data_IF_948375303352
#
_entry.id   IF_948375303352
#
_cell.length_a   1.000
_cell.length_b   1.000
_cell.length_c   1.000
_cell.angle_alpha   90.00
_cell.angle_beta   90.00
_cell.angle_gamma   90.00
#
_symmetry.space_group_name_H-M   'P 1'
#
loop_
_entity.id
_entity.type
_entity.pdbx_description
1 polymer ?
#
# COMPACT_ATOMS: atom_id res chain seq x y z
N UNK A 1 8.67 -20.03 -3.72
CA UNK A 1 8.16 -19.58 -4.57
C UNK A 1 8.87 -17.81 -5.07
N UNK A 2 10.12 -17.22 -5.82
CA UNK A 2 10.15 -15.97 -6.16
C UNK A 2 9.46 -15.57 -6.67
N UNK A 3 8.41 -14.62 -5.65
CA UNK A 3 8.08 -13.25 -6.22
C UNK A 3 8.74 -12.05 -7.03
N UNK A 4 8.69 -11.98 -8.04
CA UNK A 4 9.66 -10.47 -8.35
C UNK A 4 8.79 -9.30 -8.53
N UNK A 5 8.88 -8.43 -7.90
CA UNK A 5 8.34 -7.09 -7.83
C UNK A 5 9.12 -6.28 -8.94
N UNK A 6 8.38 -6.07 -10.08
CA UNK A 6 8.83 -5.03 -10.89
C UNK A 6 8.73 -3.65 -10.32
N UNK A 7 9.59 -3.17 -10.04
CA UNK A 7 10.22 -1.64 -9.69
C UNK A 7 10.50 -1.11 -10.84
N UNK A 8 10.14 -0.07 -11.08
CA UNK A 8 10.60 1.30 -12.28
C UNK A 8 11.82 2.04 -11.33
N UNK A 9 12.78 1.93 -12.53
CA UNK A 9 14.12 2.92 -12.45
C UNK A 9 13.87 4.36 -12.95
N UNK A 10 13.09 5.25 -12.52
CA UNK A 10 12.61 6.53 -12.85
C UNK A 10 13.68 7.69 -13.86
N UNK A 11 15.15 7.19 -12.92
CA UNK A 11 16.34 7.69 -13.96
C UNK A 11 16.51 7.00 -14.95
N UNK A 12 16.21 6.20 -14.98
CA UNK A 12 16.77 5.31 -16.21
C UNK A 12 16.01 4.34 -16.86
N UNK A 13 14.61 4.78 -17.15
CA UNK A 13 13.26 4.43 -17.40
C UNK A 13 13.28 2.83 -17.90
N UNK A 14 14.14 2.26 -16.66
CA UNK A 14 14.11 0.32 -17.06
C UNK A 14 13.30 -0.12 -16.03
N UNK A 15 13.09 -1.25 -15.96
CA UNK A 15 12.57 -2.09 -15.23
C UNK A 15 13.47 -2.57 -14.02
N UNK A 16 13.82 -2.63 -12.96
CA UNK A 16 14.44 -2.94 -12.04
C UNK A 16 13.60 -4.13 -11.04
N UNK A 17 14.08 -5.33 -11.20
CA UNK A 17 13.80 -6.36 -10.22
C UNK A 17 14.07 -6.01 -8.79
N UNK A 18 12.89 -6.43 -7.94
CA UNK A 18 13.14 -6.46 -6.54
C UNK A 18 13.05 -8.04 -6.00
N UNK A 19 13.65 -8.63 -6.18
CA UNK A 19 13.80 -10.05 -5.38
C UNK A 19 13.27 -10.30 -4.29
N UNK A 20 11.82 -11.19 -4.00
CA UNK A 20 11.05 -11.50 -2.52
C UNK A 20 11.63 -13.38 -2.62
N UNK A 21 12.23 -13.32 -1.36
CA UNK A 21 12.44 -14.68 -1.42
C UNK A 21 11.44 -15.38 -0.34
N UNK A 22 10.27 -15.32 -0.82
CA UNK A 22 8.84 -16.13 0.16
C UNK A 22 8.79 -17.44 0.88
N UNK A 23 10.19 -17.96 1.40
CA UNK A 23 10.25 -18.89 2.11
C UNK A 23 11.07 -18.77 3.62
N UNK A 24 11.43 -17.63 3.53
CA UNK A 24 11.24 -16.76 5.10
C UNK A 24 10.90 -15.90 5.38
N UNK A 25 10.39 -15.74 7.16
CA UNK A 25 9.68 -14.62 7.74
C UNK A 25 10.93 -13.51 7.74
N UNK A 26 11.94 -13.03 7.28
CA UNK A 26 12.89 -12.50 6.52
C UNK A 26 12.80 -12.08 5.00
N UNK A 27 12.73 -11.28 4.79
CA UNK A 27 13.10 -10.90 3.17
C UNK A 27 13.94 -9.77 3.41
N UNK A 28 15.36 -9.89 2.44
CA UNK A 28 15.82 -9.24 2.43
C UNK A 28 15.80 -8.50 0.83
N UNK A 29 14.77 -6.98 0.63
CA UNK A 29 14.92 -6.05 -0.14
C UNK A 29 16.12 -5.73 -0.33
N UNK A 30 16.97 -5.51 -1.60
CA UNK A 30 17.99 -4.65 -2.83
C UNK A 30 17.25 -3.81 -3.38
N UNK A 31 17.40 -2.71 -3.00
CA UNK A 31 17.04 -1.32 -3.39
C UNK A 31 17.62 -0.98 -4.22
N UNK A 32 17.79 -0.97 -5.97
CA UNK A 32 18.78 0.27 -7.11
C UNK A 32 18.29 1.77 -6.65
N UNK A 33 19.09 2.10 -6.25
CA UNK A 33 18.91 3.85 -7.14
C UNK A 33 18.04 4.21 -8.23
N UNK A 34 17.42 5.43 -7.77
CA UNK A 34 16.09 5.69 -8.73
C UNK A 34 14.87 4.71 -9.06
N UNK A 35 15.06 3.31 -8.15
CA UNK A 35 13.52 2.60 -8.19
C UNK A 35 12.90 2.95 -7.30
N UNK A 36 11.61 2.67 -8.02
CA UNK A 36 10.34 3.48 -7.27
C UNK A 36 9.18 2.45 -7.48
N UNK A 37 8.68 1.95 -6.33
CA UNK A 37 7.21 1.00 -6.54
C UNK A 37 6.57 1.87 -6.30
N UNK A 38 5.27 2.01 -6.94
CA UNK A 38 3.89 2.64 -6.81
C UNK A 38 2.84 2.09 -5.70
N UNK A 39 2.06 3.17 -5.73
CA UNK A 39 1.34 2.83 -4.45
C UNK A 39 0.35 1.81 -4.61
N UNK A 40 0.82 0.57 -3.27
CA UNK A 40 -0.27 -0.65 -3.31
C UNK A 40 -0.14 -0.87 -1.65
N UNK A 41 -1.28 -1.80 -1.54
CA UNK A 41 -1.76 -2.69 -0.22
C UNK A 41 -0.76 -3.93 0.27
N UNK A 42 0.07 -4.39 0.72
CA UNK A 42 0.58 -5.57 0.41
C UNK A 42 -0.41 -6.69 0.87
N UNK A 43 0.29 -7.54 0.48
CA UNK A 43 -0.84 -8.87 -0.05
C UNK A 43 -1.35 -9.38 1.18
N UNK A 44 -2.97 -10.14 0.23
CA UNK A 44 -3.56 -10.36 2.01
C UNK A 44 -3.39 -9.64 2.89
N UNK A 45 -3.83 -8.20 2.97
CA UNK A 45 -3.52 -7.14 4.19
C UNK A 45 -2.82 -7.38 5.11
N UNK A 46 -0.98 -7.96 4.53
CA UNK A 46 -0.57 -7.76 5.75
C UNK A 46 0.31 -6.81 6.00
N UNK A 47 0.77 -6.93 7.50
CA UNK A 47 1.35 -5.70 8.44
C UNK A 47 3.44 -6.04 8.01
N UNK A 48 3.38 -5.13 7.43
CA UNK A 48 5.69 -5.10 7.31
C UNK A 48 6.39 -4.42 7.81
N UNK A 49 7.28 -4.56 8.48
CA UNK A 49 8.62 -3.92 8.82
C UNK A 49 9.74 -3.81 7.74
N UNK A 50 10.14 -2.86 7.68
CA UNK A 50 11.31 -2.46 7.26
C UNK A 50 12.51 -1.84 8.19
N UNK A 51 13.90 -2.68 8.02
CA UNK A 51 14.93 -2.13 8.57
C UNK A 51 15.91 -1.77 7.61
N UNK A 52 16.57 -0.69 7.65
CA UNK A 52 17.73 -0.56 6.58
C UNK A 52 19.14 -0.35 7.36
N UNK A 53 19.60 -1.67 6.75
CA UNK A 53 21.02 -1.62 6.65
C UNK A 53 22.32 -0.30 6.44
N UNK A 54 22.50 -0.03 5.12
CA UNK A 54 22.69 0.65 4.32
C UNK A 54 21.18 1.68 3.53
N UNK A 55 21.96 2.33 2.96
CA UNK A 55 21.64 3.35 2.38
C UNK A 55 20.26 4.34 2.59
N UNK A 56 18.83 4.46 1.73
CA UNK A 56 17.72 4.82 2.54
C UNK A 56 16.37 4.98 1.67
N UNK A 57 15.35 4.84 2.42
CA UNK A 57 14.07 4.45 1.47
C UNK A 57 12.91 5.98 2.00
N UNK A 58 12.13 6.00 0.75
CA UNK A 58 11.17 7.38 1.02
C UNK A 58 10.19 6.80 0.50
N UNK A 59 9.49 6.82 2.06
CA UNK A 59 8.02 6.17 1.78
C UNK A 59 6.75 7.20 1.89
N UNK A 60 5.93 7.05 0.53
CA UNK A 60 4.63 7.72 1.03
C UNK A 60 3.39 7.14 1.16
N UNK A 61 2.92 7.03 2.31
CA UNK A 61 1.81 6.49 3.55
C UNK A 61 0.58 7.41 3.32
N UNK A 62 -0.50 6.49 2.89
CA UNK A 62 -1.88 6.89 3.02
C UNK A 62 -2.71 6.11 3.92
N UNK A 63 -3.13 6.58 4.87
CA UNK A 63 -3.80 5.44 5.77
C UNK A 63 -5.15 4.93 5.41
N UNK A 64 -5.39 3.38 5.80
CA UNK A 64 -6.51 2.65 5.26
C UNK A 64 -8.22 3.54 5.80
N UNK A 65 -8.61 4.77 5.32
CA UNK A 65 -9.71 4.96 5.61
C UNK A 65 -10.64 4.86 4.33
N UNK A 66 -12.04 4.34 4.90
CA UNK A 66 -12.80 4.27 3.84
C UNK A 66 -12.77 5.19 2.58
N UNK A 67 -12.79 6.24 2.57
CA UNK A 67 -12.86 7.42 1.65
C UNK A 67 -11.11 6.61 0.94
N UNK A 68 -10.02 6.97 1.27
CA UNK A 68 -8.84 6.33 0.73
C UNK A 68 -9.28 5.30 0.36
N UNK A 69 -9.00 3.75 0.75
CA UNK A 69 -9.43 2.77 0.40
C UNK A 69 -10.58 2.39 -0.98
N UNK A 70 -11.86 3.75 -0.97
CA UNK A 70 -12.49 3.51 -2.50
C UNK A 70 -11.88 4.38 -3.38
N UNK A 71 -11.05 5.38 -3.01
CA UNK A 71 -10.17 6.30 -4.60
C UNK A 71 -8.49 4.93 -4.73
N UNK A 72 -8.19 4.59 -3.79
CA UNK A 72 -7.68 3.70 -4.27
C UNK A 72 -8.06 2.45 -5.01
N UNK A 73 -9.08 2.02 -4.65
CA UNK A 73 -9.80 0.75 -5.74
C UNK A 73 -10.69 1.36 -6.84
N UNK A 74 -10.98 2.13 -7.49
CA UNK A 74 -11.47 3.02 -8.17
C UNK A 74 -10.15 3.54 -9.29
N UNK A 75 -8.95 4.08 -8.56
CA UNK A 75 -7.30 4.32 -9.28
C UNK A 75 -6.83 2.93 -10.03
N UNK A 76 -7.11 1.79 -9.24
CA UNK A 76 -6.45 0.38 -9.30
C UNK A 76 -7.50 -0.37 -10.60
N UNK A 77 -8.57 -0.15 -10.39
CA UNK A 77 -8.96 -0.48 -12.19
C UNK A 77 -8.98 0.85 -13.59
N UNK A 78 -8.32 2.02 -12.94
CA UNK A 78 -8.41 2.48 -13.50
C UNK A 78 -7.32 2.80 -14.77
N UNK A 79 -7.32 2.85 -16.34
CA UNK A 79 -6.72 2.87 -17.14
C UNK A 79 -5.59 3.59 -17.49
N UNK A 80 -5.91 4.67 -16.41
CA UNK A 80 -4.88 5.88 -15.80
C UNK A 80 -3.71 5.74 -15.02
N UNK A 81 -3.79 4.77 -14.14
CA UNK A 81 -3.25 4.06 -12.74
C UNK A 81 -1.91 4.40 -12.87
N UNK A 82 -0.59 3.72 -14.07
CA UNK A 82 0.27 4.45 -14.43
C UNK A 82 1.10 5.77 -14.63
N UNK A 83 0.09 6.66 -14.95
CA UNK A 83 0.08 8.04 -15.07
C UNK A 83 -0.17 8.88 -13.74
N UNK A 84 -0.91 8.23 -13.26
CA UNK A 84 -1.72 9.22 -12.13
C UNK A 84 -0.47 9.06 -10.38
N UNK A 85 -0.59 9.90 -9.61
CA UNK A 85 -0.15 9.88 -8.93
C UNK A 85 -1.09 9.72 -7.65
N UNK A 86 -1.13 8.51 -6.83
CA UNK A 86 -2.67 8.44 -6.16
C UNK A 86 -2.44 9.25 -5.16
N UNK A 87 -1.65 9.83 -4.37
CA UNK A 87 -1.20 10.54 -3.22
C UNK A 87 -2.03 12.06 -3.49
N UNK A 88 -1.92 12.78 -4.79
CA UNK A 88 -2.69 13.78 -5.22
C UNK A 88 -4.05 13.83 -5.68
N UNK A 89 -4.60 12.19 -6.13
CA UNK A 89 -5.76 12.49 -5.95
C UNK A 89 -6.78 11.92 -4.76
N UNK A 90 -6.28 11.43 -3.38
CA UNK A 90 -6.66 11.11 -2.24
C UNK A 90 -6.96 12.47 -1.97
N UNK A 91 -6.05 13.49 -1.91
CA UNK A 91 -5.99 14.78 -0.91
C UNK A 91 -7.58 16.35 -2.55
N UNK A 92 -7.00 15.47 -3.82
CA UNK A 92 -7.95 16.52 -4.50
C UNK A 92 -9.51 15.90 -4.36
N UNK A 93 -9.61 14.67 -3.80
CA UNK A 93 -11.29 13.91 -4.03
C UNK A 93 -11.31 14.58 -2.44
N UNK A 94 -10.89 14.52 -1.18
CA UNK A 94 -11.43 15.36 -0.24
C UNK A 94 -11.76 17.15 -0.06
N UNK A 95 -10.64 17.35 -1.15
CA UNK A 95 -10.48 19.07 -1.00
C UNK A 95 -11.66 19.81 -1.92
N UNK A 96 -11.83 19.10 -2.88
CA UNK A 96 -12.25 19.25 -4.32
C UNK A 96 -13.56 19.55 -4.57
N UNK A 97 -14.47 19.80 -3.79
CA UNK A 97 -15.69 20.16 -3.64
C UNK A 97 -15.85 21.72 -2.92
N UNK A 98 -15.41 22.68 -3.37
CA UNK A 98 -15.83 24.06 -2.60
C UNK A 98 -16.25 25.48 -3.58
N UNK A 99 -16.90 24.76 -4.99
CA UNK A 99 -17.07 25.54 -6.22
C UNK A 99 -18.34 25.09 -6.80
N UNK A 100 -19.54 24.93 -6.15
CA UNK A 100 -20.66 24.82 -7.77
C UNK A 100 -22.06 24.27 -6.66
N UNK A 101 -22.76 25.40 -6.69
CA UNK A 101 -23.99 25.31 -6.25
C UNK A 101 -24.84 24.00 -6.56
N UNK A 102 -25.51 23.31 -6.17
CA UNK A 102 -26.57 22.53 -6.48
C UNK A 102 -26.42 20.94 -5.95
N UNK A 103 -28.04 20.77 -5.38
CA UNK A 103 -28.73 19.62 -4.95
C UNK A 103 -28.08 18.87 -4.57
N UNK A 104 -28.15 18.52 -3.13
CA UNK A 104 -28.46 17.38 -2.05
C UNK A 104 -29.12 15.90 -3.03
N UNK A 105 -28.18 15.59 -3.62
CA UNK A 105 -28.20 13.57 -3.42
C UNK A 105 -27.72 13.45 -2.28
N UNK A 106 -28.38 12.69 -1.13
CA UNK A 106 -27.97 12.29 0.02
C UNK A 106 -27.49 10.92 -0.47
N UNK A 107 -26.44 10.44 -1.11
CA UNK A 107 -26.10 8.53 -1.03
C UNK A 107 -25.87 8.14 0.04
N UNK A 108 -27.10 7.32 0.01
CA UNK A 108 -27.51 6.85 1.59
C UNK A 108 -26.67 5.61 1.55
N UNK A 109 -24.80 6.26 2.13
CA UNK A 109 -24.36 5.12 2.33
C UNK A 109 -24.29 5.19 4.03
N UNK A 110 -25.39 4.34 4.53
CA UNK A 110 -25.58 4.11 5.89
C UNK A 110 -23.68 3.64 6.29
N UNK A 111 -23.29 4.12 7.57
CA UNK A 111 -22.18 3.26 8.21
C UNK A 111 -22.42 1.82 8.32
N UNK A 112 -22.67 1.12 7.85
CA UNK A 112 -22.50 -0.39 7.48
C UNK A 112 -20.76 -0.93 8.77
N UNK A 113 -20.11 0.03 9.12
CA UNK A 113 -19.27 -0.58 10.11
C UNK A 113 -18.63 1.16 10.86
N UNK A 114 -19.40 0.25 12.33
CA UNK A 114 -18.44 1.37 13.26
C UNK A 114 -16.94 1.12 13.75
N UNK A 115 -16.29 1.70 12.89
CA UNK A 115 -15.39 1.29 12.57
C UNK A 115 -14.14 1.79 14.04
N UNK A 116 -14.33 0.29 14.78
CA UNK A 116 -14.12 0.83 16.36
C UNK A 116 -12.36 0.23 16.14
N UNK A 117 -11.16 0.75 15.11
CA UNK A 117 -10.24 0.37 15.24
C UNK A 117 -9.37 1.35 15.17
N UNK A 118 -9.72 2.82 15.60
CA UNK A 118 -8.73 3.25 16.58
C UNK A 118 -8.13 4.44 15.54
N UNK A 119 -8.46 4.40 14.10
CA UNK A 119 -7.95 5.38 13.13
C UNK A 119 -8.86 6.37 12.82
N UNK A 120 -8.01 7.75 12.72
CA UNK A 120 -8.73 9.07 12.35
C UNK A 120 -9.21 9.05 10.87
N UNK A 121 -10.73 8.76 11.01
CA UNK A 121 -11.67 8.64 9.52
C UNK A 121 -11.58 10.04 8.92
N UNK A 122 -10.98 10.84 9.14
CA UNK A 122 -11.58 12.07 8.58
C UNK A 122 -9.79 12.20 7.60
N UNK A 123 -9.04 11.76 7.95
CA UNK A 123 -7.34 12.22 7.28
C UNK A 123 -7.02 11.25 6.08
N UNK A 124 -7.64 12.21 4.95
CA UNK A 124 -7.25 12.28 3.55
C UNK A 124 -6.24 12.37 2.58
N UNK A 125 -4.95 12.58 3.79
CA UNK A 125 -3.78 12.98 3.45
C UNK A 125 -2.75 12.24 2.95
N UNK A 126 -1.51 12.08 2.20
CA UNK A 126 -0.17 11.67 1.98
C UNK A 126 0.81 12.07 2.57
N UNK A 127 1.45 11.23 3.59
CA UNK A 127 2.76 11.58 4.36
C UNK A 127 3.69 11.09 3.69
N UNK A 128 4.78 11.84 3.96
CA UNK A 128 6.10 11.23 3.87
C UNK A 128 6.93 10.97 4.27
N UNK A 129 7.69 9.55 4.96
CA UNK A 129 8.64 9.43 5.94
C UNK A 129 9.57 8.97 5.42
N UNK A 130 11.21 9.55 5.81
CA UNK A 130 12.18 9.18 4.58
C UNK A 130 12.74 8.10 6.17
N UNK A 131 13.08 6.49 5.60
CA UNK A 131 13.87 5.74 6.80
C UNK A 131 14.86 5.26 6.36
N UNK A 132 16.11 5.52 7.21
CA UNK A 132 17.38 5.58 7.10
C UNK A 132 18.65 4.97 7.90
N UNK A 133 19.63 4.82 7.54
CA UNK A 133 20.22 3.62 8.79
C UNK A 133 20.17 3.39 9.80
N UNK A 134 20.01 1.74 10.22
CA UNK A 134 19.35 1.87 11.85
C UNK A 134 18.10 1.78 12.00
N UNK A 135 17.34 2.21 11.80
CA UNK A 135 15.86 2.96 11.35
C UNK A 135 15.53 1.43 11.30
N UNK A 136 13.95 1.35 11.75
CA UNK A 136 12.73 0.40 11.76
C UNK A 136 11.75 0.73 11.48
N UNK A 137 10.92 0.60 10.44
CA UNK A 137 9.58 1.01 10.10
C UNK A 137 8.41 -0.26 9.99
N UNK A 138 7.45 -0.30 10.51
CA UNK A 138 5.75 -0.78 10.89
C UNK A 138 5.37 -0.32 10.21
N UNK A 139 4.88 -0.53 9.15
CA UNK A 139 3.47 -0.39 8.68
C UNK A 139 2.15 -1.47 8.84
N UNK A 140 0.96 -0.79 9.06
CA UNK A 140 -0.09 -1.47 9.44
C UNK A 140 -0.63 -2.02 8.26
N UNK A 141 -1.43 -3.12 8.66
CA UNK A 141 -2.16 -3.80 7.69
C UNK A 141 -3.21 -2.54 7.24
N UNK A 142 -3.42 -3.20 5.79
CA UNK A 142 -4.36 -1.91 4.74
C UNK A 142 -3.77 -0.50 4.15
N UNK A 143 -2.22 0.08 4.86
CA UNK A 143 -2.10 1.12 4.53
C UNK A 143 -1.22 1.20 2.77
N UNK A 144 -1.93 2.36 2.19
CA UNK A 144 -1.52 2.06 0.98
C UNK A 144 -0.10 3.24 0.91
N UNK A 145 0.63 2.58 0.17
CA UNK A 145 2.33 2.95 0.36
C UNK A 145 2.72 2.49 -0.95
N UNK A 146 3.54 3.93 -1.32
CA UNK A 146 4.56 3.60 -2.23
C UNK A 146 6.08 3.53 -1.91
N UNK A 147 7.10 3.31 -2.60
CA UNK A 147 8.33 3.47 -1.81
C UNK A 147 9.27 3.85 -3.01
N UNK A 148 10.06 4.93 -3.07
CA UNK A 148 11.41 5.46 -3.60
C UNK A 148 12.82 5.59 -3.02
N UNK A 149 13.31 4.90 -4.16
CA UNK A 149 14.89 4.37 -3.52
C UNK A 149 16.24 5.09 -4.10
N UNK A 150 16.76 6.48 -2.85
CA UNK A 150 17.37 7.59 -3.71
C UNK A 150 18.71 7.24 -3.95
N UNK A 151 19.01 5.73 -3.35
CA UNK A 151 20.20 5.56 -3.31
C UNK A 151 20.40 4.11 -3.42
N UNK A 152 21.49 3.23 -3.71
CA UNK A 152 21.47 2.03 -3.24
C UNK A 152 21.33 1.73 -1.88
N UNK A 153 20.46 0.84 -1.78
CA UNK A 153 19.81 0.59 0.01
C UNK A 153 20.00 -1.32 0.00
N UNK A 154 20.39 -1.57 1.13
CA UNK A 154 20.25 -2.96 1.53
C UNK A 154 19.07 -3.39 3.03
N UNK A 155 17.95 -3.80 2.65
CA UNK A 155 17.14 -3.80 3.44
C UNK A 155 16.87 -5.01 3.68
N UNK A 156 16.36 -5.21 5.34
CA UNK A 156 15.43 -6.42 5.82
C UNK A 156 13.99 -5.98 6.36
N UNK A 157 13.55 -6.96 6.07
CA UNK A 157 11.51 -6.90 5.92
C UNK A 157 11.24 -7.64 6.00
N UNK A 158 10.13 -7.84 6.25
CA UNK A 158 9.09 -9.33 6.62
C UNK A 158 7.52 -8.71 6.44
N UNK A 159 6.60 -9.65 5.86
CA UNK A 159 5.54 -9.33 5.90
C UNK A 159 4.56 -10.87 6.96
N UNK A 160 3.98 -10.07 8.23
CA UNK A 160 2.66 -10.82 8.81
C UNK A 160 1.69 -10.21 9.20
N UNK A 161 0.78 -11.16 9.40
CA UNK A 161 -0.85 -11.37 9.77
C UNK A 161 -0.20 -11.45 11.49
N UNK A 162 -1.54 -10.77 11.87
CA UNK A 162 -1.79 -10.81 13.30
C UNK A 162 -3.23 -10.82 13.89
N UNK A 163 -4.23 -10.90 14.92
CA UNK A 163 -5.19 -11.32 15.56
C UNK A 163 -5.61 -9.80 15.49
N UNK A 164 -4.60 -8.84 16.16
CA UNK A 164 -5.52 -7.72 16.13
C UNK A 164 -5.69 -6.58 15.11
N UNK A 165 -6.06 -7.28 13.70
CA UNK A 165 -6.22 -6.38 12.45
C UNK A 165 -6.96 -7.42 11.58
N UNK A 166 -7.69 -8.48 11.83
CA UNK A 166 -8.29 -9.51 11.08
C UNK A 166 -9.36 -8.94 10.39
N UNK A 167 -9.72 -8.05 10.81
CA UNK A 167 -11.20 -6.90 9.71
C UNK A 167 -10.62 -6.91 8.94
N UNK A 168 -9.14 -5.78 8.77
CA UNK A 168 -8.55 -5.49 7.90
C UNK A 168 -7.95 -6.22 6.81
N UNK A 169 -7.02 -7.06 7.24
CA UNK A 169 -6.70 -8.01 6.39
C UNK A 169 -7.94 -8.62 5.78
N UNK A 170 -9.09 -9.22 6.14
CA UNK A 170 -10.10 -9.70 5.51
C UNK A 170 -10.70 -8.68 4.29
N UNK A 171 -10.72 -7.37 4.84
CA UNK A 171 -11.13 -6.44 3.64
C UNK A 171 -10.63 -6.05 2.59
N UNK A 172 -8.88 -6.47 2.80
CA UNK A 172 -7.90 -5.81 1.98
C UNK A 172 -7.89 -7.46 0.99
N UNK A 173 -7.86 -8.37 1.73
CA UNK A 173 -8.30 -9.92 0.80
C UNK A 173 -9.43 -9.40 -0.20
N UNK A 174 -10.61 -9.05 0.28
CA UNK A 174 -11.58 -9.13 -0.59
C UNK A 174 -11.52 -7.68 -1.86
N UNK A 175 -10.81 -6.92 -1.75
CA UNK A 175 -10.41 -5.61 -2.70
C UNK A 175 -9.70 -6.48 -3.51
N UNK A 176 -8.72 -7.33 -3.13
CA UNK A 176 -7.65 -8.29 -4.14
C UNK A 176 -8.52 -9.19 -4.95
N UNK A 177 -9.30 -9.51 -4.33
CA UNK A 177 -10.33 -10.63 -5.55
C UNK A 177 -10.85 -9.52 -6.06
N UNK A 178 -11.48 -8.71 -5.56
CA UNK A 178 -12.49 -7.96 -6.65
C UNK A 178 -11.67 -7.27 -7.47
N UNK A 179 -10.51 -6.84 -7.76
CA UNK A 179 -9.89 -6.17 -8.13
C UNK A 179 -9.07 -7.36 -9.89
N UNK A 180 -9.40 -8.61 -9.29
CA UNK A 180 -9.15 -9.67 -10.15
C UNK A 180 -7.32 -9.08 -10.73
N UNK A 181 -6.85 -9.38 -9.81
CA UNK A 181 -5.48 -9.55 -9.63
C UNK A 181 -4.78 -10.69 -9.80
N UNK A 182 -4.26 -11.05 -10.53
CA UNK A 182 -3.78 -12.61 -10.97
C UNK A 182 -2.95 -13.39 -9.87
N UNK A 183 -3.51 -14.79 -9.23
CA UNK A 183 -3.45 -15.61 -8.64
C UNK A 183 -1.87 -15.69 -8.36
N UNK A 184 -0.97 -15.16 -9.25
CA UNK A 184 0.78 -15.35 -8.69
C UNK A 184 0.38 -14.20 -7.80
N UNK A 185 0.30 -13.24 -7.26
CA UNK A 185 0.42 -12.24 -6.76
C UNK A 185 -0.60 -12.38 -5.23
N UNK A 186 -1.36 -13.40 -4.92
CA UNK A 186 -2.07 -13.58 -3.87
C UNK A 186 -0.95 -14.30 -2.64
N UNK A 187 -1.89 -13.98 -1.26
CA UNK A 187 -1.06 -14.61 -0.29
C UNK A 187 -1.38 -15.95 -0.27
N UNK A 188 -0.21 -16.78 -0.37
CA UNK A 188 -0.55 -18.67 -1.20
C UNK A 188 -1.33 -18.89 0.74
N UNK A 189 -2.40 -19.89 0.46
CA UNK A 189 -3.65 -20.41 1.49
C UNK A 189 -4.14 -19.38 2.45
N UNK A 190 -4.25 -18.26 2.28
CA UNK A 190 -4.64 -17.27 2.86
C UNK A 190 -6.33 -17.86 3.78
N UNK A 191 -6.72 -18.67 3.48
CA UNK A 191 -8.24 -18.87 3.81
C UNK A 191 -7.36 -19.95 4.97
N UNK A 192 -7.22 -20.78 5.08
CA UNK A 192 -6.39 -22.49 5.44
C UNK A 192 -5.71 -21.75 6.27
N UNK A 193 -5.12 -20.07 6.81
CA UNK A 193 -4.32 -19.91 8.02
C UNK A 193 -5.39 -19.49 8.92
N UNK A 194 -7.02 -19.14 8.54
CA UNK A 194 -7.78 -17.96 8.94
C UNK A 194 -8.88 -19.41 9.73
N UNK A 195 -8.86 -20.80 9.04
CA UNK A 195 -9.78 -21.88 10.19
C UNK A 195 -8.56 -22.42 11.23
#
# INVERSE_FOLDING_TARGET
>A
MIHTYIAYNIQHHTPCIIHYIHHTPNIIPLGMSGSYTDFHIDFGGTSVWYHIHTGRKVFYLIPPTHHNMLVYKSWTCSPSQGSTFLGDLVWNHAHGHRSGHGNGDNDGYKHVYGDGDGYDNTYTGCTTFTLTPNETLFIPSGWIHAVYTPEDSVVFGGNFLHVYSVFRQLQCYHIEYSTKIDKAYLFPQYKEIHW
#
